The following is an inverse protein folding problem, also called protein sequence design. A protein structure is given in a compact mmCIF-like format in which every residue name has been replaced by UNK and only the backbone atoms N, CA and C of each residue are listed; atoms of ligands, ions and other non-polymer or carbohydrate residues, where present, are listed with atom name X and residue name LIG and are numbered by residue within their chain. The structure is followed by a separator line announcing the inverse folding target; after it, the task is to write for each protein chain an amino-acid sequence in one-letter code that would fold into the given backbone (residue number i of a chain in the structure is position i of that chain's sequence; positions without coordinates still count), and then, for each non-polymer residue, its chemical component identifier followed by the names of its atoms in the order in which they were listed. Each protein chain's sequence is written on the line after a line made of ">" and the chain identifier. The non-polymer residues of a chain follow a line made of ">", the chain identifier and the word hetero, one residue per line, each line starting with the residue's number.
data_IF_438334849901
#
_entry.id   IF_438334849901
#
_cell.length_a   1.000
_cell.length_b   1.000
_cell.length_c   1.000
_cell.angle_alpha   90.00
_cell.angle_beta   90.00
_cell.angle_gamma   90.00
#
_symmetry.space_group_name_H-M   'P 1'
#
loop_
_entity.id
_entity.type
_entity.pdbx_description
1 polymer ?
#
# COMPACT_ATOMS: atom_id res chain seq x y z
N UNK A 1 -11.89 -29.31 24.40
CA UNK A 1 -12.01 -27.68 23.41
C UNK A 1 -10.68 -26.95 23.86
N UNK A 2 -9.93 -27.91 22.42
CA UNK A 2 -8.55 -27.54 22.39
C UNK A 2 -8.99 -25.90 21.56
N UNK A 3 -7.96 -25.15 22.01
CA UNK A 3 -7.77 -23.53 21.91
C UNK A 3 -6.71 -23.81 20.89
N UNK A 4 -6.81 -23.65 19.50
CA UNK A 4 -5.76 -23.16 18.60
C UNK A 4 -5.14 -21.82 18.51
N UNK A 5 -3.86 -22.39 18.87
CA UNK A 5 -2.90 -21.60 19.40
C UNK A 5 -2.36 -20.64 17.84
N UNK A 6 -3.05 -19.34 17.65
CA UNK A 6 -2.96 -18.39 16.50
C UNK A 6 -1.56 -18.12 16.38
N UNK A 7 -0.36 -18.67 16.66
CA UNK A 7 1.42 -18.32 17.05
C UNK A 7 2.05 -18.52 15.32
N UNK A 8 2.34 -17.99 14.83
CA UNK A 8 3.13 -17.81 13.46
C UNK A 8 3.14 -16.69 12.37
N UNK A 9 1.99 -16.07 12.41
CA UNK A 9 1.97 -15.63 10.71
C UNK A 9 2.54 -13.92 10.78
N UNK A 10 3.00 -13.91 12.32
CA UNK A 10 4.27 -12.55 12.49
C UNK A 10 5.46 -12.52 11.64
N UNK A 11 6.31 -13.87 12.15
CA UNK A 11 7.35 -13.50 11.13
C UNK A 11 7.14 -13.77 9.61
N UNK A 12 6.25 -14.54 8.92
CA UNK A 12 6.43 -14.68 7.80
C UNK A 12 6.15 -13.33 7.18
N UNK A 13 5.14 -12.33 7.85
CA UNK A 13 4.84 -11.27 7.12
C UNK A 13 5.50 -10.16 7.33
N UNK A 14 6.29 -10.34 8.53
CA UNK A 14 8.04 -9.14 8.02
C UNK A 14 9.07 -10.00 7.24
N UNK A 15 9.07 -11.57 7.15
CA UNK A 15 9.81 -11.32 6.11
C UNK A 15 9.25 -10.68 4.52
N UNK A 16 8.37 -11.25 4.59
CA UNK A 16 7.77 -10.64 3.03
C UNK A 16 7.94 -9.23 2.75
N UNK A 17 7.22 -8.63 4.11
CA UNK A 17 7.44 -7.02 3.99
C UNK A 17 9.09 -6.62 3.85
N UNK A 18 9.58 -7.11 4.63
CA UNK A 18 11.23 -6.97 3.80
C UNK A 18 11.80 -7.41 2.51
N UNK A 19 11.12 -8.32 1.86
CA UNK A 19 11.46 -8.56 1.24
C UNK A 19 10.96 -7.77 -0.28
N UNK A 20 9.68 -7.15 0.05
CA UNK A 20 9.15 -6.17 -0.63
C UNK A 20 9.60 -4.68 -1.10
N UNK A 21 10.09 -4.53 0.04
CA UNK A 21 10.90 -3.12 0.23
C UNK A 21 12.23 -3.26 -0.51
N UNK A 22 12.83 -4.29 -0.63
CA UNK A 22 14.53 -4.63 -1.93
C UNK A 22 14.12 -4.37 -2.86
N UNK A 23 12.41 -3.77 -3.72
CA UNK A 23 12.29 -3.46 -4.57
C UNK A 23 12.92 -1.78 -4.75
N UNK A 24 12.62 -1.00 -3.68
CA UNK A 24 12.60 0.37 -3.54
C UNK A 24 13.89 0.78 -3.32
N UNK A 25 14.03 2.30 -3.36
CA UNK A 25 15.06 2.88 -2.97
C UNK A 25 15.21 2.80 -1.64
N UNK A 26 16.25 3.39 -0.80
CA UNK A 26 15.83 3.77 0.61
C UNK A 26 15.82 5.20 0.93
N UNK A 27 15.61 6.03 0.08
CA UNK A 27 14.95 7.06 0.00
C UNK A 27 13.66 6.97 1.27
N UNK A 28 13.32 8.01 1.56
CA UNK A 28 12.30 7.89 2.85
C UNK A 28 10.91 9.16 2.54
N UNK A 29 11.01 8.53 0.87
CA UNK A 29 9.76 9.19 0.28
C UNK A 29 8.53 8.01 -0.55
N UNK A 30 7.58 8.50 -0.65
CA UNK A 30 6.65 7.57 -1.80
C UNK A 30 7.57 7.37 -2.82
N UNK A 31 6.93 5.94 -3.29
CA UNK A 31 7.58 5.37 -4.09
C UNK A 31 6.51 4.23 -4.82
N UNK A 32 6.59 4.31 -6.44
CA UNK A 32 6.00 3.34 -6.91
C UNK A 32 6.58 2.50 -8.16
N UNK A 33 6.55 1.51 -8.16
CA UNK A 33 7.40 0.77 -9.05
C UNK A 33 6.76 -0.55 -10.00
N UNK A 34 6.35 -0.54 -11.04
CA UNK A 34 5.81 -2.14 -11.88
C UNK A 34 6.89 -2.98 -11.78
N UNK A 35 6.52 -4.37 -11.48
CA UNK A 35 7.50 -5.29 -11.43
C UNK A 35 6.73 -6.69 -12.01
N UNK A 36 6.85 -7.57 -12.45
CA UNK A 36 6.44 -8.58 -13.37
C UNK A 36 4.91 -8.62 -13.59
N UNK A 37 4.09 -7.26 -13.81
CA UNK A 37 3.00 -6.70 -13.95
C UNK A 37 2.24 -6.23 -12.92
N UNK A 38 2.75 -6.51 -11.78
CA UNK A 38 2.26 -5.86 -10.37
C UNK A 38 2.76 -4.95 -10.07
N UNK A 39 2.35 -3.76 -9.27
CA UNK A 39 2.65 -2.44 -9.37
C UNK A 39 2.63 -2.63 -7.42
N UNK A 40 3.69 -2.26 -7.67
CA UNK A 40 4.10 -2.13 -5.78
C UNK A 40 4.44 -0.63 -5.43
N UNK A 41 3.60 0.03 -4.12
CA UNK A 41 3.73 1.05 -3.88
C UNK A 41 4.65 1.25 -2.20
N UNK A 42 4.99 1.91 -2.24
CA UNK A 42 6.25 2.53 -0.66
C UNK A 42 5.40 3.56 -0.36
N UNK A 43 4.51 3.45 0.86
CA UNK A 43 4.16 4.23 1.88
C UNK A 43 4.10 4.47 2.79
N UNK A 44 4.27 5.35 3.34
CA UNK A 44 4.58 5.76 5.26
C UNK A 44 3.34 5.82 5.89
N UNK A 45 3.06 4.94 6.84
CA UNK A 45 1.73 4.49 7.07
C UNK A 45 1.79 5.83 8.62
N UNK A 46 1.15 6.52 8.88
CA UNK A 46 1.11 7.53 10.00
C UNK A 46 1.03 7.25 11.28
N UNK A 47 0.11 5.83 11.19
CA UNK A 47 -0.68 5.28 12.59
C UNK A 47 0.11 4.17 13.25
N UNK A 48 0.80 3.65 12.44
CA UNK A 48 1.73 2.87 12.45
C UNK A 48 3.65 3.23 12.63
N UNK A 49 3.26 4.65 12.47
CA UNK A 49 5.26 4.97 12.15
C UNK A 49 5.72 4.28 11.25
N UNK A 50 5.39 3.26 10.11
CA UNK A 50 6.36 2.63 9.59
C UNK A 50 6.14 2.93 7.90
N UNK A 51 7.20 2.20 7.08
CA UNK A 51 6.79 2.35 5.37
C UNK A 51 6.32 0.86 5.38
N UNK A 52 5.28 0.90 4.67
CA UNK A 52 4.32 -0.08 4.15
C UNK A 52 4.71 -0.43 3.03
N UNK A 53 4.28 -1.33 1.94
CA UNK A 53 4.40 -1.77 0.80
C UNK A 53 2.81 -2.42 0.75
N UNK A 54 2.30 -1.76 -0.44
CA UNK A 54 0.98 -2.18 -1.13
C UNK A 54 1.41 -3.16 -2.74
N UNK A 55 0.70 -4.21 -2.59
CA UNK A 55 1.00 -4.59 -4.17
C UNK A 55 -0.51 -5.11 -5.26
N UNK A 56 -0.86 -4.03 -5.76
CA UNK A 56 -1.71 -4.18 -7.00
C UNK A 56 -1.58 -5.16 -8.21
N UNK A 57 -2.73 -5.90 -8.43
CA UNK A 57 -2.79 -5.70 -10.15
C UNK A 57 -2.80 -4.49 -10.79
N UNK A 58 -2.66 -4.64 -12.48
CA UNK A 58 -2.97 -3.27 -13.02
C UNK A 58 -4.19 -2.86 -12.92
N UNK A 59 -5.10 -3.84 -13.07
CA UNK A 59 -7.20 -3.45 -13.18
C UNK A 59 -7.10 -2.77 -11.42
N UNK A 60 -6.83 -3.20 -10.71
CA UNK A 60 -6.86 -2.86 -9.33
C UNK A 60 -6.12 -1.88 -8.63
N UNK A 61 -5.47 -1.08 -9.23
CA UNK A 61 -4.58 0.33 -9.24
C UNK A 61 -5.03 1.68 -9.98
N UNK A 62 -5.32 0.75 -11.28
CA UNK A 62 -6.82 2.03 -11.75
C UNK A 62 -7.96 2.34 -11.39
N UNK A 63 -8.45 1.04 -10.66
CA UNK A 63 -10.06 1.56 -9.74
C UNK A 63 -8.99 2.44 -8.23
N UNK A 64 -8.34 2.28 -7.88
CA UNK A 64 -7.33 2.76 -7.09
C UNK A 64 -7.29 4.29 -7.39
N UNK A 65 -6.66 4.60 -8.35
CA UNK A 65 -6.82 5.78 -9.20
C UNK A 65 -8.11 6.32 -9.55
N UNK A 66 -8.46 5.66 -10.20
CA UNK A 66 -10.60 6.53 -10.25
C UNK A 66 -11.06 6.77 -9.02
N UNK A 67 -10.89 5.86 -7.87
CA UNK A 67 -11.50 5.88 -6.48
C UNK A 67 -10.85 7.68 -6.11
N UNK A 68 -9.41 7.66 -6.10
CA UNK A 68 -8.67 8.90 -5.80
C UNK A 68 -8.90 10.19 -6.27
N UNK A 69 -9.21 10.50 -7.42
CA UNK A 69 -10.02 10.89 -8.55
C UNK A 69 -11.49 11.43 -7.88
N UNK A 70 -12.18 10.88 -7.78
CA UNK A 70 -13.95 11.25 -7.29
C UNK A 70 -13.72 11.74 -6.22
N UNK A 71 -12.81 11.33 -4.87
CA UNK A 71 -12.71 11.57 -3.76
C UNK A 71 -12.31 13.37 -3.22
N UNK A 72 -10.87 13.18 -4.57
CA UNK A 72 -10.72 15.08 -4.46
C UNK A 72 -11.39 15.62 -5.50
N UNK A 73 -12.45 15.14 -6.60
CA UNK A 73 -13.46 16.05 -6.58
C UNK A 73 -14.78 16.55 -5.87
N UNK A 74 -15.18 15.48 -5.31
CA UNK A 74 -16.06 15.35 -3.88
C UNK A 74 -15.89 16.53 -2.70
N UNK A 75 -14.15 16.66 -2.42
CA UNK A 75 -13.67 17.13 -1.88
C UNK A 75 -13.43 19.02 -1.99
N UNK A 76 -13.54 19.36 -3.14
CA UNK A 76 -13.59 20.50 -4.10
C UNK A 76 -14.87 21.23 -4.04
N UNK A 77 -14.41 21.84 -3.03
CA UNK A 77 -15.55 22.85 -2.76
C UNK A 77 -15.88 23.50 -3.94
N UNK A 78 -17.50 23.39 -3.96
CA UNK A 78 -18.59 23.84 -5.34
C UNK A 78 -18.16 25.47 -5.43
N UNK A 79 -17.06 25.92 -6.39
CA UNK A 79 -17.09 27.20 -6.30
C UNK A 79 -18.53 28.22 -7.08
N UNK A 80 -19.17 28.15 -5.75
CA UNK A 80 -20.45 29.07 -6.23
C UNK A 80 -20.02 30.33 -7.36
N UNK A 81 -20.26 30.64 -8.51
CA UNK A 81 -20.09 31.93 -9.27
C UNK A 81 -21.23 32.72 -9.13
#
# INVERSE_FOLDING_TARGET
>A
MEKYKCKNNNWLNNIRHQFLLTFFDDLNTYQEKEVNGFILIKQFNKHTSSWQVAVYTRRAFEKKIIHKAKVADLLTPRRNK
#
